data_IF_236358733713
#
_entry.id   IF_236358733713
#
_cell.length_a   1.000
_cell.length_b   1.000
_cell.length_c   1.000
_cell.angle_alpha   90.00
_cell.angle_beta   90.00
_cell.angle_gamma   90.00
#
_symmetry.space_group_name_H-M   'P 1'
#
loop_
_entity.id
_entity.type
_entity.pdbx_description
1 polymer ?
#
# COMPACT_ATOMS: atom_id res chain seq x y z
N UNK A 1 1.95 -9.40 2.71
CA UNK A 1 2.04 -10.51 2.05
C UNK A 1 0.76 -10.98 1.59
N UNK A 2 0.13 -11.38 3.19
CA UNK A 2 -1.12 -12.35 2.84
C UNK A 2 -2.40 -11.85 2.28
N UNK A 3 -2.45 -10.16 2.70
CA UNK A 3 -3.71 -9.16 1.85
C UNK A 3 -3.29 -9.80 0.39
N UNK A 4 -2.45 -9.99 -0.15
CA UNK A 4 -1.66 -9.86 -1.67
C UNK A 4 -2.14 -11.92 -2.09
N UNK A 5 -1.65 -12.67 -1.38
CA UNK A 5 -2.28 -13.90 -1.37
C UNK A 5 -3.64 -13.99 -1.76
N UNK A 6 -4.29 -13.52 -0.32
CA UNK A 6 -5.75 -12.93 -0.38
C UNK A 6 -7.14 -12.81 -1.43
N UNK A 7 -5.74 -11.31 -2.24
CA UNK A 7 -6.41 -10.97 -3.61
C UNK A 7 -6.57 -12.00 -4.45
N UNK A 8 -5.30 -12.52 -4.53
CA UNK A 8 -4.93 -13.43 -5.48
C UNK A 8 -5.64 -14.29 -5.93
N UNK A 9 -5.88 -15.21 -4.35
CA UNK A 9 -6.69 -16.30 -4.23
C UNK A 9 -8.63 -15.94 -4.70
N UNK A 10 -8.51 -15.18 -4.64
CA UNK A 10 -9.97 -14.58 -5.19
C UNK A 10 -10.50 -14.09 -6.61
N UNK A 11 -8.97 -13.64 -7.15
CA UNK A 11 -9.05 -13.43 -8.55
C UNK A 11 -9.54 -14.85 -9.48
N UNK A 12 -9.52 -14.79 -10.08
CA UNK A 12 -9.60 -15.36 -11.53
C UNK A 12 -7.65 -15.93 -12.00
N UNK A 13 -7.15 -15.31 -11.74
CA UNK A 13 -5.24 -15.05 -12.58
C UNK A 13 -4.83 -16.32 -12.06
N UNK A 14 -4.35 -16.78 -11.08
CA UNK A 14 -4.21 -18.20 -10.32
C UNK A 14 -5.07 -19.64 -10.09
N UNK A 15 -4.66 -20.29 -10.47
CA UNK A 15 -5.16 -21.79 -10.57
C UNK A 15 -5.06 -22.04 -8.79
N UNK A 16 -6.12 -23.01 -7.86
CA UNK A 16 -5.75 -23.25 -6.67
C UNK A 16 -4.45 -24.09 -6.78
N UNK A 17 -3.66 -23.85 -5.40
CA UNK A 17 -2.85 -24.01 -5.30
C UNK A 17 -1.39 -24.05 -5.74
N UNK A 18 -1.23 -22.91 -6.31
CA UNK A 18 -0.64 -22.33 -6.92
C UNK A 18 0.03 -20.77 -6.21
N UNK A 19 -0.11 -21.03 -4.67
CA UNK A 19 0.35 -19.90 -3.77
C UNK A 19 0.95 -20.57 -2.53
N UNK A 20 2.34 -20.60 -2.74
CA UNK A 20 3.25 -21.01 -1.30
C UNK A 20 3.18 -19.34 -0.84
N UNK A 21 2.48 -20.35 0.99
CA UNK A 21 3.30 -18.98 1.57
C UNK A 21 3.97 -19.76 2.65
N UNK A 22 4.96 -18.84 2.33
CA UNK A 22 6.53 -19.13 3.47
C UNK A 22 6.27 -18.26 5.12
N UNK A 23 5.98 -18.65 6.01
CA UNK A 23 6.30 -17.86 7.08
C UNK A 23 6.65 -18.37 8.13
N UNK A 24 7.52 -17.50 9.41
CA UNK A 24 8.53 -18.13 10.16
C UNK A 24 7.39 -18.90 11.77
N UNK A 25 6.50 -18.01 11.64
CA UNK A 25 5.03 -18.47 12.45
C UNK A 25 5.08 -19.51 12.18
N UNK A 26 4.67 -20.49 13.31
CA UNK A 26 3.86 -21.66 13.31
C UNK A 26 2.04 -21.35 13.18
N UNK A 27 2.07 -20.83 13.88
CA UNK A 27 0.41 -20.12 14.46
C UNK A 27 -0.21 -19.48 12.94
N UNK A 28 0.97 -18.69 12.49
CA UNK A 28 0.52 -18.21 11.07
C UNK A 28 0.24 -19.28 10.04
N UNK A 29 1.42 -20.37 10.00
CA UNK A 29 1.24 -21.31 9.13
C UNK A 29 -0.01 -22.03 9.23
N UNK A 30 -0.10 -22.71 10.84
CA UNK A 30 -1.73 -22.94 10.92
C UNK A 30 -3.16 -22.51 10.04
N UNK A 31 -3.07 -20.97 10.78
CA UNK A 31 -4.09 -20.58 10.22
C UNK A 31 -4.17 -20.58 8.24
N UNK A 32 -2.86 -20.03 7.90
CA UNK A 32 -2.95 -19.93 5.95
C UNK A 32 -3.51 -21.83 5.67
N UNK A 33 -2.46 -22.63 6.38
CA UNK A 33 -3.41 -24.22 5.96
C UNK A 33 -4.80 -24.77 5.85
N UNK A 34 -5.44 -23.74 6.84
CA UNK A 34 -6.90 -23.98 6.76
C UNK A 34 -7.70 -23.15 5.44
N UNK A 35 -6.95 -22.40 4.71
CA UNK A 35 -7.54 -21.63 3.51
C UNK A 35 -6.98 -22.49 2.63
N UNK A 36 -7.82 -23.47 1.73
CA UNK A 36 -7.81 -24.48 0.62
C UNK A 36 -7.27 -23.65 -0.50
N UNK A 37 -7.15 -22.00 -0.69
CA UNK A 37 -6.24 -22.10 -2.09
C UNK A 37 -4.48 -21.63 -1.83
N UNK A 38 -3.85 -21.95 -0.31
CA UNK A 38 -2.99 -21.82 0.15
C UNK A 38 -2.10 -23.27 0.37
N UNK A 39 -0.79 -23.22 -0.48
CA UNK A 39 0.29 -24.44 0.41
C UNK A 39 1.06 -23.53 1.46
N UNK A 40 0.90 -24.12 3.03
CA UNK A 40 1.28 -23.56 3.73
C UNK A 40 2.81 -24.18 3.82
N UNK A 41 3.66 -23.25 4.00
CA UNK A 41 5.10 -24.19 3.86
C UNK A 41 6.23 -23.33 4.83
N UNK A 42 6.92 -24.28 5.55
CA UNK A 42 7.63 -23.77 6.50
C UNK A 42 9.32 -24.08 6.50
N UNK A 43 9.35 -24.51 5.34
CA UNK A 43 11.14 -24.76 4.72
C UNK A 43 11.41 -23.77 3.67
N UNK A 44 12.19 -22.53 2.96
CA UNK A 44 12.56 -22.06 2.45
C UNK A 44 13.00 -22.95 1.38
N UNK A 45 13.92 -23.97 0.98
CA UNK A 45 13.91 -24.93 0.38
C UNK A 45 12.58 -25.43 -0.70
N UNK A 46 11.95 -25.80 0.30
CA UNK A 46 10.15 -26.11 -0.85
C UNK A 46 9.36 -25.41 -1.33
N UNK A 47 10.26 -24.05 -1.52
CA UNK A 47 9.59 -23.28 -2.16
C UNK A 47 10.18 -22.14 -3.16
N UNK A 48 11.25 -21.85 -2.77
CA UNK A 48 11.68 -20.78 -3.58
C UNK A 48 12.68 -21.56 -4.58
N UNK A 49 13.08 -22.92 -4.73
CA UNK A 49 13.58 -23.34 -6.17
C UNK A 49 12.32 -23.41 -6.70
N UNK A 50 10.35 -23.25 -6.65
CA UNK A 50 9.70 -24.04 -7.36
C UNK A 50 8.84 -22.74 -7.62
N UNK A 51 9.20 -21.70 -7.26
CA UNK A 51 8.50 -20.58 -7.70
C UNK A 51 8.86 -20.01 -8.36
N UNK A 52 7.83 -19.03 -9.88
CA UNK A 52 8.17 -18.46 -10.60
C UNK A 52 8.28 -16.79 -10.63
N UNK A 53 7.23 -16.25 -9.59
CA UNK A 53 7.29 -15.30 -8.70
C UNK A 53 7.37 -14.97 -7.31
N UNK A 54 8.14 -14.51 -6.59
CA UNK A 54 8.28 -14.18 -5.34
C UNK A 54 8.13 -12.96 -4.74
N UNK A 55 7.16 -13.00 -3.93
CA UNK A 55 6.66 -11.70 -3.05
C UNK A 55 7.75 -11.43 -1.87
N UNK A 56 8.08 -10.31 -2.04
CA UNK A 56 9.14 -10.40 -0.69
C UNK A 56 8.34 -9.56 0.22
N UNK A 57 8.16 -10.07 1.51
CA UNK A 57 6.90 -9.36 2.23
C UNK A 57 7.42 -9.33 3.84
N UNK A 58 8.27 -9.51 4.18
CA UNK A 58 9.39 -9.10 5.32
C UNK A 58 9.15 -8.01 5.88
N UNK A 59 9.80 -7.42 7.11
CA UNK A 59 9.74 -6.16 7.94
C UNK A 59 11.48 -5.85 7.35
N UNK A 60 11.45 -4.74 7.08
CA UNK A 60 12.93 -4.50 6.14
C UNK A 60 14.65 -4.68 6.93
N UNK A 61 13.88 -4.94 8.38
CA UNK A 61 14.70 -5.48 9.25
C UNK A 61 15.33 -7.01 9.25
N UNK A 62 14.47 -7.43 8.52
CA UNK A 62 14.71 -8.95 8.51
C UNK A 62 14.96 -9.56 6.76
N UNK A 63 15.36 -8.57 6.06
CA UNK A 63 15.71 -8.83 4.68
C UNK A 63 16.95 -9.49 4.29
N UNK A 64 18.26 -9.23 5.08
CA UNK A 64 19.43 -9.50 4.92
C UNK A 64 19.60 -10.85 5.49
N UNK A 65 19.04 -11.48 6.61
CA UNK A 65 18.84 -12.56 7.02
C UNK A 65 18.14 -13.70 6.07
N UNK A 66 16.86 -13.25 5.13
CA UNK A 66 16.38 -13.90 4.77
C UNK A 66 16.81 -13.91 3.33
N UNK A 67 17.82 -12.94 2.59
CA UNK A 67 18.50 -12.77 1.27
C UNK A 67 19.81 -14.25 1.29
N UNK A 68 20.37 -14.11 2.73
CA UNK A 68 21.54 -15.08 3.10
C UNK A 68 21.21 -16.08 2.85
N UNK A 69 19.76 -16.80 3.03
CA UNK A 69 19.18 -18.24 3.28
C UNK A 69 18.80 -18.27 1.62
N UNK A 70 18.37 -17.39 1.06
CA UNK A 70 17.48 -17.43 -0.75
C UNK A 70 19.06 -17.50 -1.55
N UNK A 71 19.73 -16.92 -1.24
CA UNK A 71 20.77 -16.83 -2.40
C UNK A 71 21.03 -18.04 -3.03
N UNK A 72 21.42 -19.01 -2.85
CA UNK A 72 21.52 -20.45 -3.15
C UNK A 72 20.58 -20.92 -3.86
N UNK A 73 19.58 -20.64 -3.58
CA UNK A 73 17.96 -21.43 -4.13
C UNK A 73 17.36 -20.88 -4.97
N UNK A 74 18.04 -18.89 -5.45
CA UNK A 74 17.05 -18.18 -6.42
C UNK A 74 17.36 -19.12 -7.72
N UNK A 75 16.63 -18.80 -9.07
CA UNK A 75 17.09 -18.83 -9.97
C UNK A 75 17.25 -17.69 -10.96
N UNK A 76 18.24 -17.18 -11.64
CA UNK A 76 17.99 -16.03 -12.69
C UNK A 76 16.84 -15.52 -13.60
N UNK A 77 15.96 -16.36 -13.97
CA UNK A 77 14.70 -16.41 -14.51
C UNK A 77 13.90 -16.19 -13.08
N UNK A 78 13.57 -16.18 -12.13
CA UNK A 78 12.48 -15.34 -11.66
C UNK A 78 12.31 -14.06 -11.32
N UNK A 79 10.95 -13.81 -11.46
CA UNK A 79 10.56 -12.71 -10.89
C UNK A 79 10.04 -12.08 -9.38
N UNK A 80 10.91 -11.14 -8.77
CA UNK A 80 11.16 -10.51 -7.42
C UNK A 80 9.97 -9.91 -7.51
N UNK A 81 9.00 -9.52 -6.32
CA UNK A 81 8.11 -8.53 -6.69
C UNK A 81 8.79 -7.93 -4.64
N UNK A 82 9.03 -6.90 -4.18
CA UNK A 82 9.44 -6.73 -2.79
C UNK A 82 8.13 -5.36 -2.28
N UNK A 83 7.47 -5.82 -1.55
CA UNK A 83 6.45 -4.54 -0.71
C UNK A 83 7.26 -4.04 0.34
N UNK A 84 8.48 -4.03 0.53
CA UNK A 84 9.36 -4.05 1.56
C UNK A 84 9.67 -2.23 1.25
N UNK A 85 9.60 -1.26 2.35
CA UNK A 85 9.77 -0.31 2.50
C UNK A 85 11.54 0.03 2.35
N UNK A 86 11.83 1.03 1.74
CA UNK A 86 13.00 1.30 1.62
C UNK A 86 13.84 0.28 1.34
N UNK A 87 13.71 -1.36 1.11
CA UNK A 87 14.54 -1.95 0.71
C UNK A 87 14.68 -1.80 -0.93
N UNK A 88 15.89 -1.08 -1.67
CA UNK A 88 16.16 -0.57 -3.08
C UNK A 88 16.12 -2.13 -4.17
N UNK A 89 16.10 -1.53 -5.55
CA UNK A 89 16.00 -2.56 -6.78
C UNK A 89 17.49 -3.34 -6.22
N UNK A 90 18.30 -2.33 -6.41
CA UNK A 90 20.00 -2.50 -6.55
C UNK A 90 20.28 -3.63 -5.17
N UNK A 91 19.75 -3.00 -3.95
CA UNK A 91 20.19 -4.23 -3.13
C UNK A 91 19.85 -5.21 -3.02
N UNK A 92 18.42 -5.44 -3.40
CA UNK A 92 17.74 -6.59 -3.66
C UNK A 92 18.56 -7.72 -4.96
N UNK A 93 19.29 -6.76 -6.00
CA UNK A 93 19.75 -7.38 -7.14
C UNK A 93 21.18 -7.99 -6.60
N UNK A 94 22.03 -7.28 -5.98
CA UNK A 94 23.36 -7.59 -5.13
C UNK A 94 23.01 -8.70 -4.31
N UNK A 95 22.30 -8.38 -3.32
CA UNK A 95 22.32 -9.50 -2.46
C UNK A 95 22.02 -10.69 -2.64
N UNK A 96 21.08 -11.03 -3.86
CA UNK A 96 20.41 -12.73 -4.39
C UNK A 96 21.08 -12.47 -5.90
N UNK A 97 21.80 -11.78 -6.65
CA UNK A 97 22.41 -12.32 -7.51
C UNK A 97 21.93 -12.20 -8.66
N UNK A 98 20.54 -11.90 -8.95
CA UNK A 98 19.02 -11.76 -9.46
C UNK A 98 19.27 -10.07 -10.51
N UNK A 99 17.99 -10.30 -11.89
CA UNK A 99 18.16 -8.68 -12.55
C UNK A 99 16.67 -8.92 -12.10
N UNK A 100 15.74 -9.63 -12.15
CA UNK A 100 14.07 -9.60 -12.47
C UNK A 100 13.26 -9.30 -10.86
N UNK A 101 13.23 -7.48 -10.90
CA UNK A 101 12.76 -6.94 -9.53
C UNK A 101 12.06 -6.10 -9.87
N UNK A 102 10.85 -5.84 -8.80
CA UNK A 102 9.91 -5.23 -8.98
C UNK A 102 9.93 -4.64 -7.52
N UNK A 103 10.25 -3.06 -7.29
CA UNK A 103 9.74 -2.73 -5.66
C UNK A 103 8.48 -1.93 -6.00
N UNK A 104 7.38 -2.23 -5.04
CA UNK A 104 6.14 -1.83 -5.20
C UNK A 104 5.68 -1.56 -3.91
N UNK A 105 4.66 -0.43 -3.24
CA UNK A 105 4.06 0.00 -2.43
C UNK A 105 2.94 0.50 -1.95
N UNK A 106 2.51 -0.73 -1.13
CA UNK A 106 0.95 -0.93 -0.85
C UNK A 106 0.49 0.06 0.00
N UNK A 107 -0.76 0.29 0.68
CA UNK A 107 -1.10 0.90 1.40
C UNK A 107 -2.46 -0.07 1.92
N UNK A 108 -2.77 0.82 3.22
CA UNK A 108 -3.35 -0.28 4.11
C UNK A 108 -4.58 -0.72 3.82
N UNK A 109 -5.68 -0.02 2.65
CA UNK A 109 -6.80 -0.46 2.46
C UNK A 109 -6.80 -1.39 0.98
N UNK A 110 -5.67 -1.77 0.81
CA UNK A 110 -5.61 -3.49 -0.09
C UNK A 110 -6.32 -4.16 0.93
N UNK A 111 -6.34 -4.20 2.06
CA UNK A 111 -6.89 -5.31 2.99
C UNK A 111 -8.86 -5.31 2.52
N UNK A 112 -9.10 -4.59 2.07
CA UNK A 112 -10.97 -4.48 1.71
C UNK A 112 -10.87 -4.33 -0.09
N UNK A 113 -9.44 -4.42 -0.52
CA UNK A 113 -9.55 -4.36 -2.14
C UNK A 113 -9.82 -3.06 -2.53
N UNK A 114 -9.35 -1.97 -1.88
CA UNK A 114 -9.25 -0.93 -1.94
C UNK A 114 -8.14 -0.17 -2.16
N UNK A 115 -6.97 -0.74 -2.12
CA UNK A 115 -5.43 -0.28 -1.63
C UNK A 115 -5.56 0.57 -3.07
N UNK A 116 -3.99 1.26 -2.92
CA UNK A 116 -3.36 2.04 -3.89
C UNK A 116 -1.82 0.91 -3.91
N UNK A 117 -0.88 0.66 -4.92
CA UNK A 117 0.29 -0.26 -4.77
C UNK A 117 1.35 0.78 -5.55
N UNK A 118 1.80 2.06 -5.63
CA UNK A 118 2.67 2.36 -6.52
C UNK A 118 4.05 1.17 -6.80
N UNK A 119 4.75 1.17 -8.25
CA UNK A 119 5.61 0.47 -8.27
C UNK A 119 6.22 0.72 -9.51
N UNK A 120 7.99 0.64 -9.19
CA UNK A 120 8.80 0.65 -10.37
C UNK A 120 9.65 -0.85 -10.65
N UNK A 121 10.00 -1.34 -11.45
CA UNK A 121 10.93 -2.49 -12.42
C UNK A 121 12.17 -2.33 -12.68
N UNK A 122 12.96 -3.19 -11.86
CA UNK A 122 14.20 -2.83 -12.98
C UNK A 122 13.82 -3.04 -14.68
N UNK A 123 15.02 -2.52 -15.48
CA UNK A 123 15.06 -2.71 -17.01
C UNK A 123 14.70 -4.32 -17.19
N UNK A 124 15.46 -5.53 -16.83
CA UNK A 124 15.41 -6.71 -17.61
C UNK A 124 13.96 -7.13 -17.08
N UNK A 125 12.92 -6.78 -16.61
CA UNK A 125 11.69 -7.36 -16.12
C UNK A 125 10.93 -6.38 -17.86
N UNK A 126 10.73 -7.51 -18.37
CA UNK A 126 10.14 -8.02 -19.77
C UNK A 126 8.63 -6.92 -19.36
N UNK A 127 7.78 -6.70 -20.77
CA UNK A 127 6.87 -5.95 -20.94
C UNK A 127 5.58 -6.94 -20.44
N UNK A 128 5.72 -7.92 -20.44
CA UNK A 128 5.13 -9.46 -20.56
C UNK A 128 5.04 -9.71 -18.99
N UNK A 129 5.93 -10.03 -18.32
CA UNK A 129 6.29 -9.76 -16.98
C UNK A 129 5.14 -8.39 -16.29
N UNK A 130 5.58 -7.45 -16.64
CA UNK A 130 5.18 -5.96 -15.94
C UNK A 130 3.65 -6.28 -16.13
N UNK A 131 3.17 -6.31 -17.45
CA UNK A 131 1.78 -6.74 -16.79
C UNK A 131 0.85 -8.24 -16.29
N UNK A 132 1.67 -9.52 -16.03
CA UNK A 132 1.37 -10.07 -14.97
C UNK A 132 1.13 -9.51 -13.43
N UNK A 133 2.62 -8.25 -13.44
CA UNK A 133 2.45 -7.89 -12.32
C UNK A 133 1.41 -6.94 -12.12
N UNK A 134 1.10 -6.26 -12.84
CA UNK A 134 -0.19 -5.10 -12.62
C UNK A 134 -1.38 -6.25 -12.46
N UNK A 135 -1.57 -7.02 -13.35
CA UNK A 135 -2.88 -8.13 -12.87
C UNK A 135 -2.69 -8.83 -11.39
N UNK A 136 -1.96 -8.89 -11.03
CA UNK A 136 -1.25 -9.30 -9.46
C UNK A 136 -1.33 -8.33 -8.30
N UNK A 137 -1.02 -7.54 -8.61
CA UNK A 137 -1.16 -6.12 -7.44
C UNK A 137 -2.37 -5.86 -7.27
N UNK A 138 -3.22 -5.62 -9.21
CA UNK A 138 -4.81 -4.84 -8.74
C UNK A 138 -5.42 -6.01 -8.47
N UNK A 139 -5.30 -6.98 -7.81
CA UNK A 139 -6.31 -7.87 -6.84
C UNK A 139 -6.41 -7.45 -5.89
N UNK A 140 -5.82 -6.07 -4.86
CA UNK A 140 -5.95 -5.43 -3.82
C UNK A 140 -6.48 -4.06 -3.72
N UNK A 141 -6.86 -3.90 -5.16
CA UNK A 141 -7.15 -2.28 -5.54
C UNK A 141 -6.78 -2.13 -6.57
N UNK A 142 -5.78 -0.63 -7.21
CA UNK A 142 -5.15 -0.12 -8.07
C UNK A 142 -3.93 -0.36 -7.94
N UNK A 143 -2.96 -0.65 -9.12
CA UNK A 143 -1.44 -0.53 -9.30
C UNK A 143 -1.20 0.96 -10.15
N UNK A 144 -0.27 1.44 -9.86
CA UNK A 144 0.10 2.76 -10.06
C UNK A 144 2.10 2.47 -10.63
N UNK A 145 2.40 2.41 -11.98
CA UNK A 145 3.40 2.51 -12.34
C UNK A 145 4.05 4.00 -12.45
N UNK A 146 5.63 4.19 -11.52
CA UNK A 146 6.00 5.40 -11.31
C UNK A 146 7.20 5.20 -12.17
N UNK A 147 8.00 6.51 -11.88
CA UNK A 147 9.11 6.63 -13.14
C UNK A 147 10.67 5.70 -12.45
N UNK A 148 10.58 5.86 -11.26
CA UNK A 148 11.96 5.61 -10.26
C UNK A 148 12.06 5.13 -9.19
N UNK A 149 12.34 5.06 -8.04
CA UNK A 149 12.56 4.24 -6.88
C UNK A 149 12.26 5.90 -6.44
N UNK A 150 12.74 6.95 -6.34
CA UNK A 150 12.18 8.34 -5.84
C UNK A 150 10.82 8.70 -5.79
N UNK A 151 10.19 7.93 -6.80
CA UNK A 151 8.42 8.21 -6.92
C UNK A 151 7.91 7.26 -5.73
N UNK A 152 8.68 6.19 -5.71
CA UNK A 152 7.99 5.02 -4.48
C UNK A 152 8.10 5.66 -3.28
N UNK A 153 9.27 6.30 -2.68
CA UNK A 153 9.31 7.20 -1.54
C UNK A 153 8.13 8.23 -1.42
N UNK A 154 8.00 9.31 -2.36
CA UNK A 154 7.05 9.86 -2.83
C UNK A 154 6.00 9.30 -2.66
N UNK A 155 5.52 8.46 -2.77
CA UNK A 155 3.93 7.77 -3.15
C UNK A 155 3.80 7.20 -1.35
N UNK A 156 4.91 6.69 -1.05
CA UNK A 156 4.91 6.42 0.53
C UNK A 156 4.34 7.54 1.34
N UNK A 157 4.99 8.99 1.65
CA UNK A 157 4.28 9.78 1.60
C UNK A 157 2.89 10.54 1.79
N UNK A 158 2.63 10.11 0.38
CA UNK A 158 0.90 10.64 -0.04
C UNK A 158 -0.36 9.47 -0.21
N UNK A 159 0.34 8.06 -0.07
CA UNK A 159 -1.03 7.20 -0.59
C UNK A 159 -0.24 5.77 0.96
N UNK A 160 0.99 5.69 1.11
CA UNK A 160 1.13 4.53 1.79
C UNK A 160 0.85 5.07 3.29
N UNK A 161 0.73 6.28 3.97
CA UNK A 161 1.07 7.05 4.63
C UNK A 161 -0.38 7.78 4.74
N UNK A 162 -0.92 7.68 3.61
CA UNK A 162 -2.94 8.78 3.27
C UNK A 162 -3.56 8.26 4.61
N UNK A 163 -3.98 6.61 4.63
CA UNK A 163 -4.77 6.07 5.27
C UNK A 163 -4.85 6.82 6.71
N UNK A 164 -3.76 6.43 7.01
CA UNK A 164 -3.22 7.56 8.77
C UNK A 164 -4.05 9.15 8.63
N UNK A 165 -3.68 9.83 7.52
CA UNK A 165 -4.14 10.79 7.72
C UNK A 165 -5.70 11.21 7.79
N UNK A 166 -6.26 10.19 7.11
CA UNK A 166 -8.07 9.90 6.72
C UNK A 166 -8.10 9.77 7.81
N UNK A 167 -7.73 8.76 8.82
CA UNK A 167 -8.26 8.16 10.04
C UNK A 167 -8.18 9.42 10.90
N UNK A 168 -7.16 10.23 10.95
CA UNK A 168 -6.78 11.50 11.86
C UNK A 168 -7.70 12.48 11.77
N UNK A 169 -7.99 12.84 10.73
CA UNK A 169 -9.69 13.37 10.64
C UNK A 169 -10.30 12.94 10.19
N UNK A 170 -10.72 11.87 10.03
CA UNK A 170 -11.90 11.38 10.83
C UNK A 170 -11.92 11.30 12.80
N UNK A 171 -11.10 11.02 13.29
CA UNK A 171 -10.96 10.99 14.10
C UNK A 171 -11.63 12.35 14.86
N UNK A 172 -10.23 13.61 14.37
CA UNK A 172 -11.34 14.83 14.82
C UNK A 172 -12.64 15.27 14.55
N UNK A 173 -13.86 14.98 13.62
CA UNK A 173 -14.30 15.24 12.89
C UNK A 173 -15.57 14.60 13.83
N UNK A 174 -14.95 13.53 14.20
CA UNK A 174 -15.81 12.39 15.10
C UNK A 174 -15.90 13.32 16.48
N UNK A 175 -14.73 13.69 17.55
CA UNK A 175 -14.69 14.33 18.45
C UNK A 175 -15.31 15.75 18.55
N UNK A 176 -15.30 16.48 17.74
CA UNK A 176 -16.24 17.58 17.34
C UNK A 176 -17.99 17.23 17.41
N UNK A 177 -18.37 16.17 16.93
CA UNK A 177 -19.44 15.94 16.86
C UNK A 177 -20.08 15.72 18.13
N UNK A 178 -19.28 14.53 19.08
CA UNK A 178 -19.34 14.17 20.63
C UNK A 178 -19.48 15.86 21.32
N UNK A 179 -18.50 16.53 21.14
CA UNK A 179 -18.81 17.96 21.73
C UNK A 179 -20.31 18.30 21.43
N UNK A 180 -20.52 18.82 20.45
CA UNK A 180 -21.89 18.87 19.60
C UNK A 180 -22.84 17.99 20.45
N UNK A 181 -22.93 16.96 20.78
CA UNK A 181 -23.91 16.30 21.94
C UNK A 181 -24.32 15.44 21.13
N UNK A 182 -23.98 14.59 19.99
CA UNK A 182 -24.49 13.66 18.74
C UNK A 182 -23.46 12.53 19.82
N UNK A 183 -24.37 10.70 19.72
CA UNK A 183 -23.56 9.78 20.78
C UNK A 183 -22.49 9.35 19.54
N UNK A 184 -21.77 8.46 20.03
CA UNK A 184 -20.43 7.95 19.24
C UNK A 184 -20.94 7.02 18.27
N UNK A 185 -21.70 6.73 18.09
CA UNK A 185 -22.58 5.98 16.86
C UNK A 185 -23.18 6.54 15.58
N UNK A 186 -23.62 7.95 16.10
CA UNK A 186 -24.09 8.70 15.13
C UNK A 186 -22.86 9.44 14.70
N UNK A 187 -22.12 9.84 15.88
CA UNK A 187 -20.45 10.78 14.96
C UNK A 187 -20.15 9.38 13.58
N UNK A 188 -20.22 8.32 14.19
CA UNK A 188 -18.93 7.55 13.06
C UNK A 188 -20.04 7.31 11.48
N UNK A 189 -21.19 7.53 12.10
CA UNK A 189 -22.00 7.75 10.93
C UNK A 189 -22.24 8.93 9.75
N UNK A 190 -22.09 9.59 10.65
CA UNK A 190 -21.77 11.24 10.23
C UNK A 190 -20.42 11.32 9.13
N UNK A 191 -19.68 10.73 9.71
CA UNK A 191 -18.30 11.05 9.26
C UNK A 191 -17.81 10.60 8.23
N UNK A 192 -18.31 8.93 8.64
CA UNK A 192 -17.35 7.88 7.51
C UNK A 192 -18.94 8.30 6.45
N UNK A 193 -19.53 8.53 6.23
CA UNK A 193 -20.25 8.62 5.09
C UNK A 193 -20.21 10.00 4.46
N UNK A 194 -19.95 11.03 5.31
CA UNK A 194 -19.27 12.09 4.68
C UNK A 194 -18.13 11.90 3.56
N UNK A 195 -17.15 11.33 4.38
CA UNK A 195 -15.80 10.84 3.68
C UNK A 195 -16.08 10.18 2.20
N UNK A 196 -16.99 9.44 2.50
CA UNK A 196 -17.52 7.81 1.50
C UNK A 196 -17.91 9.08 0.29
N UNK A 197 -18.88 9.27 0.40
CA UNK A 197 -19.51 10.16 -0.18
C UNK A 197 -18.76 11.37 -1.03
N UNK A 198 -17.68 12.16 -0.27
CA UNK A 198 -16.59 13.25 -0.76
C UNK A 198 -16.24 12.52 -2.15
N UNK A 199 -15.39 11.26 -1.24
CA UNK A 199 -14.48 10.62 -2.23
C UNK A 199 -15.16 10.12 -3.71
N UNK A 200 -16.65 9.52 -3.18
CA UNK A 200 -17.35 9.12 -4.96
C UNK A 200 -17.48 10.09 -5.83
N UNK A 201 -18.00 11.05 -5.48
CA UNK A 201 -17.97 12.41 -6.25
C UNK A 201 -16.80 12.91 -6.77
N UNK A 202 -15.75 13.27 -6.12
CA UNK A 202 -14.33 13.60 -6.80
C UNK A 202 -13.54 12.89 -7.81
N UNK A 203 -13.83 11.42 -7.97
CA UNK A 203 -14.05 9.91 -8.69
C UNK A 203 -14.96 10.02 -9.60
N UNK A 204 -15.98 10.44 -9.80
CA UNK A 204 -17.17 10.67 -10.72
C UNK A 204 -16.72 11.69 -11.34
N UNK A 205 -16.15 12.29 -11.33
CA UNK A 205 -16.29 14.16 -11.84
C UNK A 205 -14.84 14.19 -12.14
N UNK A 206 -14.49 15.23 -13.18
CA UNK A 206 -13.27 15.73 -13.69
C UNK A 206 -12.78 16.80 -13.20
N UNK A 207 -13.51 16.99 -11.86
CA UNK A 207 -13.06 18.54 -10.99
C UNK A 207 -12.29 18.64 -10.17
N UNK A 208 -11.87 19.56 -9.87
CA UNK A 208 -10.39 19.86 -9.01
C UNK A 208 -11.27 19.68 -7.40
N UNK A 209 -10.76 19.77 -6.21
CA UNK A 209 -11.09 19.97 -5.14
C UNK A 209 -11.70 21.47 -4.86
N UNK A 210 -10.59 22.66 -5.43
CA UNK A 210 -11.03 24.19 -5.32
C UNK A 210 -12.63 24.37 -6.09
N UNK A 211 -12.62 23.39 -7.11
CA UNK A 211 -14.35 23.74 -7.27
C UNK A 211 -15.37 22.48 -6.15
N UNK A 212 -14.64 22.17 -5.94
CA UNK A 212 -15.94 21.61 -5.26
C UNK A 212 -16.57 21.65 -3.71
N UNK A 213 -15.24 22.53 -2.90
CA UNK A 213 -15.09 23.42 -1.93
C UNK A 213 -16.27 24.43 -2.26
N UNK A 214 -15.85 25.19 -3.26
CA UNK A 214 -16.78 26.29 -4.29
C UNK A 214 -17.88 25.81 -3.75
N UNK A 215 -18.78 24.76 -4.53
CA UNK A 215 -20.21 23.98 -4.89
C UNK A 215 -21.01 24.01 -3.21
N UNK A 216 -19.86 23.75 -2.48
CA UNK A 216 -20.31 23.10 -0.92
C UNK A 216 -20.46 24.63 -0.06
N UNK A 217 -19.65 25.84 -0.11
CA UNK A 217 -19.27 27.01 0.62
C UNK A 217 -20.15 27.61 0.01
N UNK A 218 -21.12 27.92 0.30
CA UNK A 218 -22.28 28.79 0.36
C UNK A 218 -21.42 30.75 0.61
N UNK A 219 -21.79 31.90 0.35
CA UNK A 219 -21.74 32.44 0.81
C UNK A 219 -22.55 33.13 2.27
N UNK A 220 -21.45 33.01 3.49
CA UNK A 220 -22.01 33.90 4.70
C UNK A 220 -22.78 32.31 5.29
N UNK A 221 -22.23 31.00 4.65
CA UNK A 221 -22.93 29.80 4.90
C UNK A 221 -21.50 29.39 6.48
N UNK A 222 -22.08 27.62 6.80
CA UNK A 222 -21.93 27.09 7.78
C UNK A 222 -20.41 26.68 7.36
N UNK A 223 -20.23 26.16 6.08
CA UNK A 223 -19.35 25.44 5.59
C UNK A 223 -18.27 26.44 5.02
N UNK A 224 -18.20 27.83 4.70
CA UNK A 224 -17.35 29.09 4.34
C UNK A 224 -16.93 29.31 6.21
N UNK A 225 -17.38 29.63 6.69
CA UNK A 225 -16.97 29.83 8.28
C UNK A 225 -15.96 29.13 8.87
N UNK A 226 -16.58 27.61 8.14
CA UNK A 226 -15.34 26.29 8.73
C UNK A 226 -14.32 26.75 8.00
N UNK A 227 -13.92 26.95 6.19
CA UNK A 227 -12.70 26.63 5.35
C UNK A 227 -12.30 27.88 6.21
N UNK A 228 -13.01 29.17 6.64
CA UNK A 228 -12.21 30.51 6.75
C UNK A 228 -11.22 30.12 7.67
N UNK A 229 -12.24 29.31 9.07
CA UNK A 229 -10.97 28.93 10.12
C UNK A 229 -10.12 27.94 10.13
N UNK A 230 -10.04 27.24 8.92
CA UNK A 230 -8.76 26.27 8.56
C UNK A 230 -7.65 27.36 7.69
N UNK A 231 -8.32 27.88 6.79
CA UNK A 231 -7.35 28.99 6.21
C UNK A 231 -6.55 29.73 7.45
N UNK A 232 -7.19 31.00 8.19
CA UNK A 232 -6.70 31.67 9.35
C UNK A 232 -5.28 30.39 10.00
N UNK A 233 -6.23 29.38 10.39
CA UNK A 233 -4.75 28.56 11.32
C UNK A 233 -4.12 27.46 9.96
N UNK A 234 -4.06 28.26 9.45
CA UNK A 234 -2.94 27.53 7.95
C UNK A 234 -2.79 26.02 8.19
N UNK A 235 -4.10 25.31 7.83
CA UNK A 235 -4.36 24.06 8.14
C UNK A 235 -3.81 23.49 6.49
N UNK A 236 -3.68 23.99 5.77
CA UNK A 236 -3.06 23.30 4.69
C UNK A 236 -1.90 23.11 4.45
N UNK A 237 -1.10 23.92 4.98
CA UNK A 237 0.31 24.11 5.24
C UNK A 237 0.96 23.12 6.18
N UNK A 238 0.09 22.87 7.52
CA UNK A 238 0.68 21.49 8.44
C UNK A 238 0.42 20.49 7.51
N UNK A 239 -0.82 20.07 6.90
CA UNK A 239 -1.00 18.81 6.12
C UNK A 239 -0.43 18.65 5.27
N UNK A 240 0.36 19.72 4.26
CA UNK A 240 2.10 19.24 3.16
C UNK A 240 3.00 18.94 4.37
N UNK A 241 3.13 19.49 5.65
CA UNK A 241 4.64 19.40 6.31
C UNK A 241 4.39 18.06 6.73
N UNK A 242 3.12 17.56 7.12
CA UNK A 242 3.32 16.17 7.76
C UNK A 242 3.53 14.99 6.19
N UNK A 243 3.09 15.13 5.22
CA UNK A 243 3.31 14.46 4.06
C UNK A 243 4.64 14.81 3.53
N UNK A 244 5.55 15.36 3.76
CA UNK A 244 6.91 15.75 3.74
C UNK A 244 7.60 15.16 4.89
N UNK A 245 7.03 15.08 5.80
CA UNK A 245 7.62 14.52 7.23
C UNK A 245 8.06 13.05 6.65
N UNK A 246 6.81 12.40 6.28
CA UNK A 246 6.71 10.92 5.84
C UNK A 246 7.37 10.49 4.81
N UNK A 247 7.60 11.68 3.37
CA UNK A 247 8.53 11.41 2.56
C UNK A 247 10.19 11.45 2.71
N UNK A 248 10.32 12.54 3.67
CA UNK A 248 11.55 12.50 4.08
C UNK A 248 12.11 11.28 5.01
N UNK A 249 11.14 10.45 6.08
CA UNK A 249 11.54 9.30 6.94
C UNK A 249 10.98 8.20 5.98
N UNK A 250 10.89 8.25 4.83
CA UNK A 250 10.35 6.58 3.32
C UNK A 250 12.17 7.02 2.90
N UNK A 251 13.00 7.94 2.70
CA UNK A 251 13.93 8.21 2.34
C UNK A 251 15.19 7.78 2.90
N UNK A 252 15.19 8.44 3.91
CA UNK A 252 15.92 7.99 4.87
C UNK A 252 15.65 6.36 5.42
N UNK A 253 14.90 6.01 5.73
CA UNK A 253 14.97 4.02 4.89
C UNK A 253 15.46 3.47 4.23
N UNK A 254 15.24 4.23 2.96
CA UNK A 254 15.77 3.84 1.62
C UNK A 254 17.81 3.83 1.73
N UNK A 255 17.76 5.12 2.80
CA UNK A 255 19.68 5.10 2.28
C UNK A 255 20.26 3.91 3.53
N UNK A 256 19.09 3.45 4.18
CA UNK A 256 20.13 2.19 5.02
C UNK A 256 20.14 0.84 4.30
N UNK A 257 19.87 0.87 3.10
CA UNK A 257 19.84 -0.50 2.14
C UNK A 257 20.33 0.11 0.69
#
# INVERSE_FOLDING_TARGET
GLTYATGMSKSKLLKKRNIMVLDKSKERLEEVGKIAYFDAIDKIEDCVPQADIIFLAVKPYHAEELFQRMKKLVNPEQLFISIMAGVTINYIQEALGIKKVVRAMPNLPAQVGKGLTSYVSAEEVSRLELFMVEGLLDTTGKSLRVKNEKFIDASTGISGSGPAYVFYFMQSMMEAALQMGFSENVSKVLVSQTFTGAVELFNQNNLNPDTWMEMVASKGGTTRAALDSMEDNNVNELIKEAAFAAFGRAVELGEEY
#
